data_IF_528173255090
#
_entry.id   IF_528173255090
#
_cell.length_a   1.000
_cell.length_b   1.000
_cell.length_c   1.000
_cell.angle_alpha   90.00
_cell.angle_beta   90.00
_cell.angle_gamma   90.00
#
_symmetry.space_group_name_H-M   'P 1'
#
loop_
_entity.id
_entity.type
_entity.pdbx_description
1 polymer ?
#
# COMPACT_ATOMS: atom_id res chain seq x y z
N UNK A 1 58.10 17.07 -85.35
CA UNK A 1 57.74 16.95 -83.94
C UNK A 1 58.52 16.74 -82.72
N UNK A 2 58.51 17.62 -81.82
CA UNK A 2 59.50 17.70 -81.07
C UNK A 2 59.77 17.05 -79.41
N UNK A 3 60.32 16.21 -79.72
CA UNK A 3 60.62 15.57 -78.29
C UNK A 3 60.59 16.01 -76.79
N UNK A 4 61.28 17.77 -77.26
CA UNK A 4 61.28 18.43 -75.94
C UNK A 4 60.15 18.61 -75.45
N UNK A 5 58.51 18.34 -76.34
CA UNK A 5 57.21 18.73 -75.82
C UNK A 5 56.83 17.50 -74.98
N UNK A 6 56.92 16.36 -75.71
CA UNK A 6 56.57 14.75 -75.19
C UNK A 6 56.94 14.70 -73.91
N UNK A 7 58.11 15.25 -73.41
CA UNK A 7 59.14 15.19 -72.29
C UNK A 7 58.49 16.01 -71.18
N UNK A 8 58.04 17.39 -71.71
CA UNK A 8 57.33 18.05 -71.10
C UNK A 8 55.60 17.81 -70.69
N UNK A 9 55.04 17.18 -71.50
CA UNK A 9 53.45 16.35 -71.44
C UNK A 9 53.60 15.32 -70.54
N UNK A 10 54.94 14.67 -70.28
CA UNK A 10 55.34 13.56 -69.24
C UNK A 10 55.43 13.71 -68.11
N UNK A 11 56.27 14.43 -67.73
CA UNK A 11 56.68 15.25 -66.63
C UNK A 11 55.27 15.71 -65.70
N UNK A 12 54.73 16.43 -66.12
CA UNK A 12 53.72 17.42 -66.26
C UNK A 12 52.21 15.78 -65.47
N UNK A 13 51.68 14.94 -66.36
CA UNK A 13 50.72 14.02 -65.84
C UNK A 13 51.38 13.03 -64.99
N UNK A 14 52.19 12.83 -64.60
CA UNK A 14 52.84 12.49 -63.16
C UNK A 14 52.95 13.28 -62.17
N UNK A 15 53.51 14.44 -62.19
CA UNK A 15 53.07 15.78 -61.05
C UNK A 15 51.72 15.45 -60.91
N UNK A 16 50.72 15.48 -61.49
CA UNK A 16 49.11 15.25 -61.89
C UNK A 16 48.37 14.00 -61.10
N UNK A 17 49.63 13.33 -61.40
CA UNK A 17 49.18 12.09 -61.00
C UNK A 17 49.27 11.58 -59.41
N UNK A 18 50.17 12.00 -58.82
CA UNK A 18 51.18 11.73 -57.89
C UNK A 18 50.52 12.94 -57.05
N UNK A 19 49.72 14.18 -57.12
CA UNK A 19 49.00 15.37 -56.68
C UNK A 19 47.50 14.23 -56.24
N UNK A 20 46.91 13.94 -57.47
CA UNK A 20 45.59 12.98 -57.13
C UNK A 20 45.43 11.89 -56.85
N UNK A 21 46.54 11.24 -56.26
CA UNK A 21 46.79 9.90 -55.92
C UNK A 21 46.87 10.52 -53.96
N UNK A 22 47.84 11.68 -53.84
CA UNK A 22 47.94 12.39 -52.43
C UNK A 22 46.65 12.62 -51.95
N UNK A 23 46.09 13.03 -52.53
CA UNK A 23 44.48 13.95 -52.22
C UNK A 23 43.40 12.84 -52.07
N UNK A 24 43.47 11.51 -53.50
CA UNK A 24 42.90 10.21 -52.61
C UNK A 24 43.12 9.89 -51.44
N UNK A 25 44.53 9.90 -50.95
CA UNK A 25 44.54 9.19 -49.74
C UNK A 25 44.18 10.20 -49.03
N UNK A 26 44.34 11.87 -48.95
CA UNK A 26 44.57 12.51 -47.50
C UNK A 26 42.37 12.10 -47.58
N UNK A 27 41.78 12.06 -48.79
CA UNK A 27 40.42 12.35 -48.46
C UNK A 27 39.79 10.92 -47.46
N UNK A 28 40.95 9.44 -48.47
CA UNK A 28 40.35 8.14 -47.36
C UNK A 28 40.39 8.77 -45.69
N UNK A 29 42.18 8.99 -45.37
CA UNK A 29 42.53 9.39 -44.51
C UNK A 29 41.86 10.06 -43.26
N UNK A 30 41.19 11.28 -44.24
CA UNK A 30 40.17 12.25 -43.57
C UNK A 30 38.76 11.83 -43.12
N UNK A 31 38.44 10.79 -44.01
CA UNK A 31 37.35 10.05 -43.92
C UNK A 31 37.41 9.08 -42.47
N UNK A 32 38.35 8.16 -42.78
CA UNK A 32 38.17 7.24 -41.37
C UNK A 32 38.89 7.88 -40.08
N UNK A 33 39.60 9.07 -40.02
CA UNK A 33 39.52 9.88 -38.90
C UNK A 33 38.20 10.95 -38.48
N UNK A 34 37.29 10.85 -39.62
CA UNK A 34 35.58 11.31 -39.06
C UNK A 34 35.31 10.29 -38.41
N UNK A 35 34.94 9.59 -38.99
CA UNK A 35 34.33 8.38 -38.74
C UNK A 35 34.96 7.40 -36.81
N UNK A 36 36.04 7.52 -36.71
CA UNK A 36 36.90 7.08 -35.54
C UNK A 36 36.53 8.09 -34.26
N UNK A 37 36.45 9.59 -35.10
CA UNK A 37 35.97 10.89 -34.25
C UNK A 37 34.72 10.77 -33.59
N UNK A 38 33.61 10.46 -34.75
CA UNK A 38 32.43 9.81 -34.70
C UNK A 38 31.99 8.69 -33.36
N UNK A 39 32.45 7.58 -33.72
CA UNK A 39 32.68 6.46 -33.32
C UNK A 39 33.05 7.02 -31.48
N UNK A 40 33.83 7.86 -31.69
CA UNK A 40 34.38 7.93 -29.71
C UNK A 40 33.66 9.31 -29.44
N UNK A 41 32.88 9.74 -30.17
CA UNK A 41 31.20 10.54 -29.51
C UNK A 41 30.28 9.65 -29.25
N UNK A 42 30.26 8.79 -30.13
CA UNK A 42 28.81 8.21 -30.09
C UNK A 42 29.24 7.45 -28.69
N UNK A 43 29.88 6.63 -28.70
CA UNK A 43 31.03 6.16 -27.25
C UNK A 43 30.56 6.61 -25.44
N UNK A 44 30.93 8.18 -26.16
CA UNK A 44 31.43 8.86 -24.80
C UNK A 44 29.37 9.71 -24.44
N UNK A 45 28.82 9.77 -25.76
CA UNK A 45 26.93 10.13 -25.65
C UNK A 45 26.56 8.73 -24.79
N UNK A 46 27.20 7.68 -25.22
CA UNK A 46 26.46 6.27 -24.71
C UNK A 46 26.73 5.89 -23.22
N UNK A 47 27.97 6.50 -22.99
CA UNK A 47 28.50 6.45 -21.17
C UNK A 47 27.76 7.13 -20.51
N UNK A 48 27.72 8.76 -21.63
CA UNK A 48 26.56 9.47 -20.37
C UNK A 48 25.57 9.57 -20.53
N UNK A 49 24.79 9.25 -21.12
CA UNK A 49 23.68 8.47 -21.07
C UNK A 49 23.29 7.32 -20.49
N UNK A 50 23.67 6.65 -19.89
CA UNK A 50 24.45 5.21 -19.09
C UNK A 50 24.41 5.38 -17.71
N UNK A 51 25.01 6.69 -17.55
CA UNK A 51 25.21 7.14 -16.12
C UNK A 51 23.99 7.89 -15.62
N UNK A 52 23.57 8.70 -16.52
CA UNK A 52 22.11 9.27 -16.40
C UNK A 52 20.94 8.37 -15.89
N UNK A 53 21.27 7.54 -16.79
CA UNK A 53 20.33 6.07 -16.30
C UNK A 53 20.74 5.77 -14.65
N UNK A 54 22.05 5.12 -14.67
CA UNK A 54 22.21 4.41 -13.15
C UNK A 54 21.46 6.22 -11.90
N UNK A 55 21.60 7.19 -12.29
CA UNK A 55 21.75 8.46 -11.31
C UNK A 55 20.04 7.89 -11.68
N UNK A 56 19.24 8.64 -12.09
CA UNK A 56 17.78 8.31 -12.33
C UNK A 56 17.28 7.08 -11.63
N UNK A 57 17.73 5.46 -11.57
CA UNK A 57 17.34 4.72 -10.71
C UNK A 57 17.50 4.75 -9.41
N UNK A 58 18.88 5.54 -9.15
CA UNK A 58 19.49 5.59 -8.09
C UNK A 58 18.52 6.11 -7.14
N UNK A 59 17.92 7.81 -7.80
CA UNK A 59 16.94 8.32 -6.97
C UNK A 59 15.46 8.02 -6.75
N UNK A 60 15.46 7.09 -7.76
CA UNK A 60 13.82 6.15 -8.22
C UNK A 60 13.80 5.50 -6.32
N UNK A 61 15.40 4.46 -6.45
CA UNK A 61 15.11 3.64 -5.19
C UNK A 61 15.32 4.15 -3.65
N UNK A 62 15.93 5.67 -3.82
CA UNK A 62 16.01 5.95 -2.64
C UNK A 62 14.52 6.70 -2.29
N UNK A 63 13.72 7.25 -3.30
CA UNK A 63 12.48 7.56 -3.06
C UNK A 63 11.72 6.39 -2.67
N UNK A 64 11.42 5.23 -3.43
CA UNK A 64 10.70 3.92 -2.80
C UNK A 64 11.09 3.85 -1.49
N UNK A 65 12.59 3.42 -1.15
CA UNK A 65 12.99 2.88 0.07
C UNK A 65 12.41 4.33 0.72
N UNK A 66 12.09 5.43 0.82
CA UNK A 66 11.41 6.53 1.79
C UNK A 66 9.57 6.38 1.68
N UNK A 67 8.91 5.60 0.91
CA UNK A 67 7.56 5.46 1.17
C UNK A 67 7.61 4.39 2.24
N UNK A 68 8.14 3.59 2.82
CA UNK A 68 8.12 2.51 4.07
C UNK A 68 7.36 3.29 4.58
N UNK A 69 7.77 4.98 5.51
CA UNK A 69 7.27 5.62 6.37
C UNK A 69 5.75 5.67 6.28
N UNK A 70 5.11 5.68 5.31
CA UNK A 70 3.91 5.73 5.09
C UNK A 70 3.11 4.90 5.57
N UNK A 71 3.58 3.48 5.04
CA UNK A 71 3.17 2.33 6.26
C UNK A 71 3.65 2.27 7.27
N UNK A 72 4.60 2.76 7.71
CA UNK A 72 4.81 2.78 9.14
C UNK A 72 3.82 3.96 10.13
N UNK A 73 3.35 4.70 9.67
CA UNK A 73 2.45 5.84 9.70
C UNK A 73 0.90 5.02 10.44
N UNK A 74 0.92 3.90 9.56
CA UNK A 74 -0.70 2.99 9.82
C UNK A 74 -0.12 1.46 10.52
N UNK A 75 0.77 1.20 10.68
CA UNK A 75 0.60 -0.37 10.97
C UNK A 75 2.17 -0.28 11.87
N UNK A 76 2.66 0.67 12.32
CA UNK A 76 3.88 1.54 13.56
C UNK A 76 5.09 0.66 12.49
N UNK A 77 5.86 0.76 13.40
CA UNK A 77 7.48 0.50 13.00
C UNK A 77 7.75 -1.12 12.64
N UNK A 78 8.38 -1.08 11.22
CA UNK A 78 8.10 -2.34 10.55
C UNK A 78 9.17 -3.52 11.22
N UNK A 79 10.30 -2.95 12.22
CA UNK A 79 10.78 -3.95 12.77
C UNK A 79 9.87 -4.32 14.01
N UNK A 80 8.42 -3.78 14.32
CA UNK A 80 7.83 -4.71 15.40
C UNK A 80 6.51 -5.58 14.37
N UNK A 81 7.15 -6.61 14.54
CA UNK A 81 6.94 -7.73 13.76
C UNK A 81 5.60 -8.55 14.55
N UNK A 82 5.72 -8.89 16.04
CA UNK A 82 4.92 -9.33 16.79
C UNK A 82 3.82 -8.80 17.42
N UNK A 83 2.40 -9.67 17.34
CA UNK A 83 1.10 -9.42 18.22
C UNK A 83 1.68 -9.49 19.56
N UNK A 84 1.36 -8.21 20.27
CA UNK A 84 0.07 -7.13 20.21
C UNK A 84 0.52 -5.81 19.54
N UNK A 85 1.51 -5.77 18.96
CA UNK A 85 2.35 -4.61 18.68
C UNK A 85 2.62 -4.29 17.15
N UNK A 86 2.09 -5.36 16.34
CA UNK A 86 2.72 -5.15 14.99
C UNK A 86 1.58 -4.73 14.24
N UNK A 87 0.29 -4.35 14.53
CA UNK A 87 -0.84 -3.63 13.75
C UNK A 87 -0.70 -2.38 14.44
N UNK A 88 0.23 -1.63 15.43
CA UNK A 88 0.23 -0.31 15.71
C UNK A 88 -0.97 0.51 15.62
N UNK A 89 -1.14 1.34 15.20
CA UNK A 89 -2.57 2.47 14.87
C UNK A 89 -3.33 1.74 14.43
N UNK A 90 -3.13 0.61 13.60
CA UNK A 90 -4.03 0.10 12.76
C UNK A 90 -5.33 -0.63 13.72
N UNK A 91 -4.34 -1.35 15.31
CA UNK A 91 -5.83 -2.14 16.33
C UNK A 91 -6.45 -1.27 16.59
N UNK A 92 -6.16 0.03 16.63
CA UNK A 92 -7.68 1.02 17.70
C UNK A 92 -8.66 1.03 16.82
N UNK A 93 -9.03 0.63 15.55
CA UNK A 93 -10.56 0.70 15.06
C UNK A 93 -11.05 -0.97 15.67
N UNK A 94 -10.31 -1.98 15.70
CA UNK A 94 -11.21 -3.01 16.24
C UNK A 94 -10.86 -2.75 17.59
N UNK A 95 -10.09 -2.24 18.32
CA UNK A 95 -10.24 -2.38 19.84
C UNK A 95 -11.95 -1.31 20.11
N UNK A 96 -11.56 0.19 19.24
CA UNK A 96 -13.15 0.52 19.50
C UNK A 96 -14.20 -0.05 19.04
N UNK A 97 -14.17 -1.02 18.00
CA UNK A 97 -15.74 -1.51 17.78
C UNK A 97 -15.70 -2.54 18.48
N UNK A 98 -14.77 -3.31 19.45
CA UNK A 98 -15.31 -4.41 20.96
C UNK A 98 -15.61 -3.73 21.94
N UNK A 99 -14.92 -2.39 22.32
CA UNK A 99 -15.64 -1.83 23.46
C UNK A 99 -17.37 -1.24 22.67
N UNK A 100 -17.46 -0.75 21.38
CA UNK A 100 -19.12 -0.52 20.94
C UNK A 100 -20.16 -2.10 21.01
N UNK A 101 -19.74 -2.30 20.72
CA UNK A 101 -20.15 -3.97 20.59
C UNK A 101 -20.29 -4.62 22.24
N UNK A 102 -19.98 -4.38 22.75
CA UNK A 102 -20.06 -5.03 24.21
C UNK A 102 -20.98 -3.98 24.98
N UNK A 103 -20.46 -2.45 24.82
CA UNK A 103 -21.29 -1.33 25.17
C UNK A 103 -23.37 -1.37 24.62
N UNK A 104 -23.34 -1.57 23.47
CA UNK A 104 -24.42 -2.25 23.14
C UNK A 104 -24.97 -3.06 22.80
N UNK A 105 -24.44 -4.08 23.26
CA UNK A 105 -25.33 -5.54 23.39
C UNK A 105 -25.46 -5.46 25.34
N UNK A 106 -24.49 -4.98 26.17
CA UNK A 106 -25.32 -4.30 26.89
C UNK A 106 -26.62 -3.48 27.64
N UNK A 107 -26.62 -2.39 26.26
CA UNK A 107 -27.87 -1.45 26.17
C UNK A 107 -29.39 -2.69 25.93
N UNK A 108 -28.78 -3.30 24.80
CA UNK A 108 -30.05 -4.37 24.15
C UNK A 108 -30.43 -4.95 24.98
N UNK A 109 -29.50 -5.89 25.80
CA UNK A 109 -29.87 -6.53 27.14
C UNK A 109 -30.71 -5.72 27.76
N UNK A 110 -30.02 -4.75 28.56
CA UNK A 110 -31.10 -4.05 29.61
C UNK A 110 -32.13 -3.18 29.25
N UNK A 111 -32.50 -2.52 27.75
CA UNK A 111 -33.87 -2.78 27.09
C UNK A 111 -35.04 -3.79 27.03
N UNK A 112 -34.49 -4.79 26.57
CA UNK A 112 -35.17 -5.96 26.81
C UNK A 112 -35.34 -6.70 28.37
N UNK A 113 -34.69 -6.22 29.48
CA UNK A 113 -35.32 -6.70 30.66
C UNK A 113 -36.52 -5.73 30.81
N UNK A 114 -36.00 -4.17 31.00
CA UNK A 114 -36.72 -3.06 30.99
C UNK A 114 -38.41 -3.38 30.07
N UNK A 115 -38.31 -4.02 28.76
CA UNK A 115 -39.45 -4.47 28.29
C UNK A 115 -39.92 -5.42 29.13
N UNK A 116 -38.95 -6.36 29.12
CA UNK A 116 -40.29 -7.28 30.01
C UNK A 116 -40.64 -6.92 31.45
N UNK A 117 -39.79 -6.17 32.45
CA UNK A 117 -40.56 -5.62 33.92
C UNK A 117 -41.66 -4.79 33.24
N UNK A 118 -42.04 -4.28 32.54
CA UNK A 118 -43.26 -3.50 31.64
C UNK A 118 -44.46 -3.93 31.79
N UNK A 119 -44.21 -5.76 31.36
CA UNK A 119 -45.39 -6.49 31.04
C UNK A 119 -45.58 -7.32 32.43
N UNK A 120 -44.76 -7.59 32.99
CA UNK A 120 -44.47 -8.03 34.34
C UNK A 120 -43.68 -7.96 35.01
N UNK A 121 -43.92 -7.14 36.30
CA UNK A 121 -42.52 -6.89 37.49
C UNK A 121 -41.78 -8.06 38.15
N UNK A 122 -40.56 -8.18 38.08
CA UNK A 122 -39.83 -9.22 38.27
C UNK A 122 -40.46 -9.14 40.17
N UNK A 123 -40.42 -10.93 40.28
CA UNK A 123 -40.72 -11.68 41.38
C UNK A 123 -39.95 -11.81 42.62
N UNK A 124 -38.43 -12.01 41.95
CA UNK A 124 -37.67 -12.28 42.41
C UNK A 124 -36.25 -11.34 42.59
N UNK A 125 -35.72 -11.72 43.88
CA UNK A 125 -34.07 -10.64 44.15
C UNK A 125 -33.53 -10.37 43.02
N UNK A 126 -33.10 -11.90 41.98
CA UNK A 126 -32.11 -11.26 41.28
C UNK A 126 -32.61 -10.43 39.74
N UNK A 127 -34.26 -10.91 39.84
CA UNK A 127 -34.78 -10.03 38.73
C UNK A 127 -34.49 -8.62 38.73
N UNK A 128 -35.09 -8.22 40.23
CA UNK A 128 -35.26 -7.07 40.77
C UNK A 128 -33.97 -6.22 41.16
N UNK A 129 -33.03 -6.72 40.80
CA UNK A 129 -31.46 -6.36 41.18
C UNK A 129 -30.96 -5.80 39.69
N UNK A 130 -31.00 -6.96 38.71
CA UNK A 130 -31.05 -6.66 37.13
C UNK A 130 -31.40 -6.10 36.79
N UNK A 131 -33.06 -5.33 36.78
CA UNK A 131 -33.81 -4.12 36.48
C UNK A 131 -32.94 -2.67 37.19
N UNK A 132 -32.60 -2.88 38.66
CA UNK A 132 -32.42 -1.53 39.13
C UNK A 132 -30.81 -1.29 37.90
N UNK A 133 -30.01 -2.42 37.80
CA UNK A 133 -28.63 -2.19 37.14
C UNK A 133 -28.60 -1.94 36.07
N UNK A 134 -29.80 -2.50 35.67
CA UNK A 134 -29.91 -1.53 33.64
C UNK A 134 -30.58 -0.98 34.14
N UNK A 135 -31.28 0.41 34.81
CA UNK A 135 -32.09 1.66 35.14
C UNK A 135 -30.59 2.35 35.33
N UNK A 136 -29.98 2.29 36.18
CA UNK A 136 -28.92 2.86 36.06
C UNK A 136 -27.95 2.96 34.70
N UNK A 137 -27.92 2.05 33.92
CA UNK A 137 -27.04 1.77 32.71
C UNK A 137 -27.89 3.19 31.62
N UNK A 138 -28.90 2.64 31.79
CA UNK A 138 -29.93 3.72 30.60
C UNK A 138 -30.28 4.97 30.85
N UNK A 139 -29.98 5.41 32.99
CA UNK A 139 -30.03 6.66 32.58
C UNK A 139 -28.83 7.33 32.41
N UNK A 140 -27.25 6.79 32.51
CA UNK A 140 -26.29 7.27 32.25
C UNK A 140 -26.09 7.83 30.35
N UNK A 141 -26.69 6.25 29.93
CA UNK A 141 -26.54 6.78 28.14
C UNK A 141 -27.78 8.21 28.10
N UNK A 142 -28.83 8.21 28.75
CA UNK A 142 -28.98 9.63 28.75
C UNK A 142 -29.37 10.63 28.99
N UNK A 143 -28.37 10.85 29.79
CA UNK A 143 -27.40 11.79 30.54
C UNK A 143 -26.21 12.58 29.31
N UNK A 144 -25.93 11.60 28.40
CA UNK A 144 -25.14 11.60 27.56
C UNK A 144 -23.65 11.32 28.03
N UNK A 145 -23.52 10.66 28.84
CA UNK A 145 -22.43 10.47 29.64
C UNK A 145 -21.90 9.02 29.13
N UNK A 146 -22.19 8.24 28.08
CA UNK A 146 -22.25 7.00 27.01
C UNK A 146 -20.51 8.08 26.45
N UNK A 147 -19.68 6.80 26.66
CA UNK A 147 -18.53 7.29 25.89
C UNK A 147 -18.64 7.19 24.34
N UNK A 148 -19.76 6.39 23.97
CA UNK A 148 -19.79 5.95 22.29
C UNK A 148 -20.08 7.32 21.38
N UNK A 149 -19.30 8.38 22.06
CA UNK A 149 -19.22 9.03 20.28
C UNK A 149 -19.06 8.71 18.89
N UNK A 150 -19.72 8.54 18.21
CA UNK A 150 -19.54 8.32 16.67
C UNK A 150 -17.88 8.48 16.45
N UNK A 151 -17.82 6.74 16.08
CA UNK A 151 -16.22 6.76 15.08
C UNK A 151 -16.92 6.58 13.90
N UNK A 152 -16.78 7.62 13.13
CA UNK A 152 -16.68 7.81 11.80
C UNK A 152 -15.67 6.64 11.62
N UNK A 153 -15.82 5.28 10.61
CA UNK A 153 -15.17 4.32 10.47
C UNK A 153 -14.11 4.92 8.77
N UNK A 154 -13.16 5.34 8.69
CA UNK A 154 -13.15 5.84 7.19
C UNK A 154 -12.44 4.56 6.23
N UNK A 155 -12.50 4.30 5.29
CA UNK A 155 -11.96 3.06 4.62
C UNK A 155 -10.71 3.40 4.89
N UNK A 156 -9.47 2.31 5.20
CA UNK A 156 -8.27 2.41 4.98
C UNK A 156 -7.81 1.95 3.37
N UNK A 157 -7.11 3.05 3.36
CA UNK A 157 -6.45 2.70 1.89
C UNK A 157 -5.02 3.22 2.37
N UNK A 158 -3.84 2.28 2.08
CA UNK A 158 -2.28 2.37 1.64
C UNK A 158 -2.17 2.45 0.51
N UNK A 159 -2.81 2.67 -0.68
CA UNK A 159 -2.51 2.99 -2.09
C UNK A 159 -2.27 4.58 -2.15
N UNK A 160 -1.35 4.51 -3.38
CA UNK A 160 -0.38 4.03 -3.88
C UNK A 160 1.23 4.02 -3.51
N UNK A 161 1.75 2.77 -2.76
CA UNK A 161 2.67 2.90 -1.99
C UNK A 161 4.06 2.92 -2.85
N UNK A 162 3.63 2.03 -4.01
CA UNK A 162 5.08 1.80 -5.41
C UNK A 162 4.00 1.88 -6.69
N UNK A 163 4.27 2.73 -7.71
CA UNK A 163 3.56 2.90 -8.76
C UNK A 163 4.01 1.80 -10.03
N UNK A 164 3.20 0.74 -9.88
CA UNK A 164 3.68 -0.42 -10.96
C UNK A 164 3.85 -0.34 -12.31
N UNK A 165 2.70 0.57 -12.86
CA UNK A 165 2.78 1.25 -14.38
C UNK A 165 4.02 2.02 -15.11
N UNK A 166 4.65 2.91 -13.53
CA UNK A 166 5.99 3.39 -13.85
C UNK A 166 7.17 2.51 -13.97
N UNK A 167 7.06 1.22 -13.10
CA UNK A 167 8.43 0.33 -13.25
C UNK A 167 8.03 -0.51 -14.55
N UNK A 168 7.07 -1.11 -14.91
CA UNK A 168 7.05 -1.78 -16.47
C UNK A 168 7.43 -1.04 -17.63
N UNK A 169 7.38 0.23 -17.55
CA UNK A 169 7.99 0.96 -18.07
C UNK A 169 9.49 0.98 -18.38
N UNK A 170 10.10 0.99 -17.25
CA UNK A 170 11.43 0.66 -16.77
C UNK A 170 11.77 -0.46 -16.87
N UNK A 171 11.43 -1.54 -16.50
CA UNK A 171 11.49 -2.90 -16.69
C UNK A 171 12.42 -3.37 -18.30
N UNK A 172 11.00 -3.48 -19.31
CA UNK A 172 10.79 -3.52 -20.91
C UNK A 172 11.82 -2.97 -21.32
N UNK A 173 12.33 -1.78 -20.62
CA UNK A 173 13.37 -0.42 -21.41
C UNK A 173 14.69 -1.28 -21.15
N UNK A 174 15.08 -1.25 -20.03
CA UNK A 174 16.00 -1.03 -18.69
C UNK A 174 17.19 -2.36 -19.03
N UNK A 175 16.46 -3.34 -18.51
CA UNK A 175 17.42 -4.46 -18.94
C UNK A 175 18.22 -4.85 -20.29
N UNK A 176 17.87 -4.35 -21.38
CA UNK A 176 18.63 -3.91 -22.37
C UNK A 176 19.98 -2.97 -22.41
N UNK A 177 19.62 -2.16 -21.61
CA UNK A 177 20.36 -0.95 -21.23
C UNK A 177 21.51 -1.34 -20.17
N UNK A 178 21.65 -2.15 -19.83
CA UNK A 178 22.36 -2.45 -18.12
C UNK A 178 23.23 -2.88 -18.51
N UNK A 179 25.24 -2.32 -19.18
CA UNK A 179 26.41 -3.23 -19.13
C UNK A 179 26.52 -4.66 -18.62
N UNK A 180 25.85 -3.84 -17.26
CA UNK A 180 25.97 -4.84 -16.11
C UNK A 180 25.25 -5.69 -15.76
N UNK A 181 24.78 -6.93 -15.80
CA UNK A 181 23.93 -7.97 -16.26
C UNK A 181 23.75 -8.70 -14.80
N UNK A 182 24.80 -8.22 -13.72
CA UNK A 182 24.41 -8.78 -12.29
C UNK A 182 23.64 -7.72 -11.35
N UNK A 183 24.11 -6.26 -12.00
CA UNK A 183 23.17 -5.26 -11.74
C UNK A 183 22.06 -5.05 -12.24
N UNK A 184 21.43 -5.27 -13.03
CA UNK A 184 20.45 -5.54 -13.80
C UNK A 184 19.62 -6.55 -13.06
N UNK A 185 20.11 -7.84 -13.12
CA UNK A 185 19.34 -8.74 -11.89
C UNK A 185 18.59 -8.71 -10.44
N UNK A 186 19.96 -8.02 -9.88
CA UNK A 186 19.59 -7.21 -8.77
C UNK A 186 17.88 -6.48 -8.53
N UNK A 187 18.64 -5.32 -9.64
CA UNK A 187 17.19 -4.32 -9.84
C UNK A 187 15.87 -5.00 -9.66
N UNK A 188 15.84 -5.93 -10.90
CA UNK A 188 15.08 -6.50 -11.20
C UNK A 188 14.40 -7.70 -10.09
N UNK A 189 15.28 -7.98 -8.86
CA UNK A 189 14.79 -8.88 -8.04
C UNK A 189 14.22 -8.20 -6.95
N UNK A 190 14.68 -6.86 -6.56
CA UNK A 190 14.13 -5.56 -5.80
C UNK A 190 12.75 -5.55 -6.22
N UNK A 191 12.53 -4.84 -7.62
CA UNK A 191 11.05 -4.95 -8.14
C UNK A 191 10.06 -5.86 -8.43
N UNK A 192 10.79 -6.76 -7.97
CA UNK A 192 9.95 -8.10 -8.26
C UNK A 192 9.07 -8.32 -6.45
N UNK A 193 9.97 -8.20 -5.41
CA UNK A 193 9.73 -7.88 -4.09
C UNK A 193 8.73 -6.72 -3.93
N UNK A 194 8.99 -5.83 -4.66
CA UNK A 194 8.11 -4.55 -4.75
C UNK A 194 6.80 -4.93 -4.79
N UNK A 195 6.37 -5.71 -5.61
CA UNK A 195 5.17 -6.43 -6.27
C UNK A 195 4.41 -6.85 -5.16
N UNK A 196 5.64 -7.79 -4.40
CA UNK A 196 4.92 -8.38 -3.60
C UNK A 196 4.54 -7.73 -2.00
N UNK A 197 5.11 -6.30 -1.86
CA UNK A 197 4.70 -5.92 -1.08
C UNK A 197 3.33 -5.08 -0.93
N UNK A 198 3.06 -4.74 -2.40
CA UNK A 198 1.78 -3.93 -3.12
C UNK A 198 0.95 -5.41 -3.05
N UNK A 199 0.77 -6.22 -3.38
CA UNK A 199 0.01 -7.39 -3.46
C UNK A 199 0.06 -7.40 -2.12
N UNK A 200 0.68 -7.97 -0.95
CA UNK A 200 0.26 -8.18 0.82
C UNK A 200 -0.64 -6.64 1.10
N UNK A 201 -0.24 -5.67 0.46
CA UNK A 201 -0.68 -4.54 0.82
C UNK A 201 -2.35 -4.06 0.54
N UNK A 202 -2.05 -4.59 -0.54
CA UNK A 202 -3.93 -4.99 -1.22
C UNK A 202 -4.94 -6.03 -0.62
N UNK A 203 -3.95 -7.11 -0.55
CA UNK A 203 -5.03 -8.04 0.36
C UNK A 203 -5.73 -8.03 1.82
N UNK A 204 -3.79 -7.05 2.29
CA UNK A 204 -4.43 -6.34 4.03
C UNK A 204 -5.91 -5.65 4.03
N UNK A 205 -6.20 -4.46 2.53
CA UNK A 205 -6.84 -3.64 2.38
C UNK A 205 -8.04 -4.28 1.87
N UNK A 206 -8.15 -5.23 1.33
CA UNK A 206 -9.25 -6.46 1.30
C UNK A 206 -9.80 -6.83 2.19
N UNK A 207 -8.92 -7.50 2.87
CA UNK A 207 -9.17 -8.25 4.08
C UNK A 207 -10.00 -7.21 5.28
N UNK A 208 -9.63 -5.89 5.33
CA UNK A 208 -10.54 -4.98 6.14
C UNK A 208 -11.71 -4.65 5.38
N UNK A 209 -11.77 -4.03 4.51
CA UNK A 209 -12.93 -3.55 3.77
C UNK A 209 -13.88 -4.55 3.21
N UNK A 210 -13.46 -5.76 3.06
CA UNK A 210 -14.84 -6.32 2.46
C UNK A 210 -14.89 -7.30 4.65
N UNK A 211 -13.84 -7.78 5.05
CA UNK A 211 -14.28 -8.38 6.67
C UNK A 211 -14.43 -7.62 7.49
N UNK A 212 -13.76 -6.74 8.23
CA UNK A 212 -13.77 -5.60 8.77
C UNK A 212 -15.54 -4.70 8.80
N UNK A 213 -15.46 -3.58 7.45
CA UNK A 213 -16.07 -2.76 7.21
C UNK A 213 -17.53 -3.34 6.93
N UNK A 214 -17.58 -4.54 6.15
CA UNK A 214 -18.57 -4.84 6.24
C UNK A 214 -19.52 -5.47 7.24
N UNK A 215 -18.92 -6.06 8.16
CA UNK A 215 -19.81 -6.17 9.20
C UNK A 215 -20.46 -5.61 10.36
N UNK A 216 -19.14 -3.97 10.33
CA UNK A 216 -19.71 -2.68 10.81
C UNK A 216 -21.36 -1.99 10.00
N UNK A 217 -21.20 -2.17 8.77
CA UNK A 217 -22.01 -1.96 8.02
C UNK A 217 -23.59 -2.64 8.50
N UNK A 218 -23.21 -3.96 8.10
CA UNK A 218 -24.07 -5.14 8.99
C UNK A 218 -24.92 -4.68 10.46
N UNK A 219 -24.20 -4.09 11.57
CA UNK A 219 -24.30 -3.81 12.81
C UNK A 219 -25.14 -2.68 12.33
N UNK A 220 -24.64 -1.39 11.57
CA UNK A 220 -25.50 -0.28 11.68
C UNK A 220 -26.82 -0.05 11.01
N UNK A 221 -27.15 -1.51 9.88
CA UNK A 221 -27.69 -0.97 9.45
C UNK A 221 -29.35 -2.38 10.57
N UNK A 222 -28.74 -3.27 10.82
CA UNK A 222 -29.36 -3.25 12.24
C UNK A 222 -30.22 -2.25 13.23
N UNK A 223 -29.31 -1.86 13.61
CA UNK A 223 -29.70 -0.78 14.63
C UNK A 223 -30.30 0.24 13.85
N UNK A 224 -30.42 0.40 12.82
CA UNK A 224 -31.39 1.45 12.02
C UNK A 224 -32.64 0.62 12.31
N UNK A 225 -32.96 -0.49 11.85
CA UNK A 225 -33.84 -1.28 11.71
C UNK A 225 -34.92 -1.35 12.94
N UNK A 226 -33.75 -1.24 14.39
CA UNK A 226 -33.82 -1.40 15.48
C UNK A 226 -34.67 0.22 16.18
N UNK A 227 -34.23 1.10 15.49
CA UNK A 227 -34.81 3.03 15.83
C UNK A 227 -36.34 2.93 15.31
N UNK A 228 -36.55 2.15 13.84
CA UNK A 228 -37.65 2.43 13.01
C UNK A 228 -38.84 1.83 13.87
N UNK A 229 -39.12 0.37 14.31
CA UNK A 229 -39.50 -0.42 15.28
C UNK A 229 -39.94 0.31 16.58
N UNK A 230 -39.26 0.93 17.16
CA UNK A 230 -39.23 2.17 18.58
C UNK A 230 -40.34 2.79 18.28
N UNK A 231 -41.58 2.61 18.68
CA UNK A 231 -43.08 3.61 18.61
C UNK A 231 -42.28 5.72 18.59
N UNK A 232 -42.79 6.33 17.49
CA UNK A 232 -42.57 7.82 17.66
C UNK A 232 -43.51 8.43 19.33
N UNK A 233 -42.95 8.49 19.74
CA UNK A 233 -43.74 9.50 21.30
C UNK A 233 -43.51 8.45 22.62
N UNK A 234 -44.01 8.56 23.63
CA UNK A 234 -43.89 8.09 24.76
C UNK A 234 -45.04 7.39 25.39
N UNK A 235 -46.01 6.73 24.20
CA UNK A 235 -47.18 6.17 24.19
C UNK A 235 -46.79 4.73 24.47
N UNK A 236 -47.68 4.98 26.00
CA UNK A 236 -47.03 3.26 26.91
C UNK A 236 -47.53 1.98 26.49
N UNK A 237 -48.53 2.96 25.58
CA UNK A 237 -49.83 1.39 24.88
C UNK A 237 -49.15 0.84 23.79
N UNK A 238 -48.91 1.95 23.14
CA UNK A 238 -47.89 1.39 21.41
C UNK A 238 -46.56 0.70 21.68
N UNK A 239 -46.30 1.11 23.05
CA UNK A 239 -44.77 0.47 23.29
C UNK A 239 -44.77 -0.59 23.77
N UNK A 240 -46.14 -1.30 24.62
CA UNK A 240 -46.47 -2.51 25.24
C UNK A 240 -47.01 -3.61 24.48
N UNK A 241 -47.49 -3.19 23.21
CA UNK A 241 -48.07 -3.80 21.73
C UNK A 241 -46.84 -3.94 21.42
N UNK A 242 -45.97 -3.49 20.95
CA UNK A 242 -45.14 -3.89 20.52
C UNK A 242 -43.63 -4.13 20.96
N UNK A 243 -43.95 -4.28 21.93
CA UNK A 243 -43.14 -5.13 23.38
C UNK A 243 -42.43 -6.76 22.49
N UNK A 244 -43.63 -7.26 22.51
CA UNK A 244 -42.96 -8.89 22.10
C UNK A 244 -42.47 -8.45 20.40
N UNK A 245 -42.29 -8.09 19.88
CA UNK A 245 -41.67 -7.75 18.67
C UNK A 245 -40.32 -7.07 18.97
N UNK A 246 -39.87 -6.18 19.32
CA UNK A 246 -39.06 -5.40 19.96
C UNK A 246 -37.99 -6.55 20.41
N UNK A 247 -38.75 -6.84 21.57
CA UNK A 247 -37.60 -8.23 22.32
C UNK A 247 -37.21 -9.26 21.57
N UNK A 248 -37.56 -9.83 20.87
CA UNK A 248 -37.43 -10.45 19.20
C UNK A 248 -36.25 -10.22 18.55
N UNK A 249 -36.27 -8.30 18.29
CA UNK A 249 -35.23 -8.25 17.30
C UNK A 249 -33.83 -7.78 18.44
N UNK A 250 -34.43 -7.21 19.44
CA UNK A 250 -33.34 -6.65 20.28
C UNK A 250 -32.58 -8.23 20.93
N UNK A 251 -33.05 -9.35 21.20
CA UNK A 251 -32.51 -10.77 21.91
C UNK A 251 -31.20 -11.20 19.88
N UNK A 252 -32.46 -10.97 18.55
CA UNK A 252 -31.73 -11.29 17.90
C UNK A 252 -30.33 -10.18 17.63
N UNK A 253 -30.49 -9.02 17.57
CA UNK A 253 -29.30 -8.09 17.44
C UNK A 253 -28.74 -8.22 18.91
N UNK A 254 -28.79 -8.47 19.75
CA UNK A 254 -27.43 -9.07 20.82
C UNK A 254 -26.66 -10.13 20.62
N UNK A 255 -27.67 -10.91 19.64
CA UNK A 255 -26.99 -11.96 19.21
C UNK A 255 -25.69 -12.51 18.24
N UNK A 256 -26.27 -11.32 17.38
CA UNK A 256 -25.67 -11.08 15.90
C UNK A 256 -24.21 -10.05 16.10
N UNK A 257 -24.36 -9.21 17.32
CA UNK A 257 -23.56 -8.30 17.43
C UNK A 257 -22.25 -8.92 18.55
N UNK A 258 -22.44 -10.06 19.31
CA UNK A 258 -21.74 -11.16 19.47
C UNK A 258 -21.22 -12.24 18.79
N UNK A 259 -21.54 -12.26 17.52
CA UNK A 259 -21.30 -13.01 16.49
C UNK A 259 -20.31 -12.32 15.80
N UNK A 260 -20.35 -11.13 15.68
CA UNK A 260 -19.73 -9.95 14.89
C UNK A 260 -18.21 -9.94 15.74
N UNK A 261 -18.37 -9.63 16.73
CA UNK A 261 -17.62 -9.25 17.62
C UNK A 261 -16.62 -10.37 17.51
N UNK A 262 -17.03 -11.95 17.52
CA UNK A 262 -16.79 -13.13 17.05
C UNK A 262 -15.56 -12.71 15.78
N UNK A 263 -16.03 -13.08 14.86
CA UNK A 263 -15.76 -13.01 13.67
C UNK A 263 -14.63 -11.72 13.40
N UNK A 264 -15.32 -10.56 13.90
CA UNK A 264 -14.03 -9.42 13.77
C UNK A 264 -12.51 -10.06 14.42
N UNK A 265 -12.68 -10.74 15.98
CA UNK A 265 -11.62 -11.05 16.60
C UNK A 265 -10.83 -12.11 15.52
N UNK A 266 -11.71 -13.03 14.90
CA UNK A 266 -11.05 -14.00 14.13
C UNK A 266 -10.15 -13.26 12.35
N UNK A 267 -10.87 -11.82 12.14
CA UNK A 267 -10.74 -11.13 10.80
C UNK A 267 -9.05 -10.68 11.68
N UNK A 268 -9.33 -9.45 12.71
CA UNK A 268 -8.02 -8.94 13.08
C UNK A 268 -6.76 -9.85 13.20
N UNK A 269 -7.11 -11.49 13.69
CA UNK A 269 -5.70 -12.39 14.04
C UNK A 269 -5.20 -12.51 13.20
N UNK A 270 -6.44 -13.01 11.40
CA UNK A 270 -6.13 -13.12 9.75
C UNK A 270 -5.14 -11.70 9.43
N UNK A 271 -5.28 -10.17 10.19
CA UNK A 271 -4.95 -9.37 9.48
C UNK A 271 -3.67 -9.48 10.24
N UNK A 272 -3.44 -9.25 11.73
CA UNK A 272 -2.23 -9.78 12.17
C UNK A 272 -0.92 -10.57 11.84
N UNK A 273 -1.41 -11.38 11.41
CA UNK A 273 -0.72 -12.46 10.48
C UNK A 273 -0.28 -11.94 9.21
N UNK A 274 -1.48 -11.14 8.12
CA UNK A 274 -0.41 -10.26 6.86
C UNK A 274 0.30 -9.58 7.40
N UNK A 275 0.24 -8.50 8.35
CA UNK A 275 1.06 -7.52 8.68
C UNK A 275 2.02 -7.75 9.00
N UNK A 276 2.17 -8.70 9.79
CA UNK A 276 3.69 -9.91 10.19
C UNK A 276 4.47 -10.11 8.49
N UNK A 277 3.47 -10.66 8.16
CA UNK A 277 4.21 -11.22 6.73
C UNK A 277 4.54 -9.87 5.70
N UNK A 278 4.09 -8.90 5.73
CA UNK A 278 4.11 -7.62 5.09
C UNK A 278 5.45 -7.12 5.90
N UNK A 279 5.61 -7.00 7.23
CA UNK A 279 6.72 -6.55 7.92
C UNK A 279 8.30 -7.41 7.34
N UNK A 280 7.99 -8.30 7.62
CA UNK A 280 9.16 -9.30 7.09
C UNK A 280 9.36 -9.09 5.77
N UNK A 281 8.74 -8.99 4.81
CA UNK A 281 8.96 -8.69 3.82
C UNK A 281 9.17 -7.34 3.28
N UNK A 282 8.86 -6.39 4.31
CA UNK A 282 9.27 -4.87 3.71
C UNK A 282 11.06 -4.82 4.51
N UNK A 283 11.15 -5.74 5.87
CA UNK A 283 12.66 -5.47 6.10
C UNK A 283 13.34 -5.80 4.83
N UNK A 284 13.34 -7.27 4.29
CA UNK A 284 14.05 -7.96 3.11
C UNK A 284 13.96 -7.10 2.25
N UNK A 285 12.98 -6.49 1.74
CA UNK A 285 13.13 -5.25 0.81
C UNK A 285 13.94 -4.24 1.06
N UNK A 286 13.99 -3.82 2.25
CA UNK A 286 14.79 -2.38 2.84
C UNK A 286 16.49 -2.89 2.72
N UNK A 287 16.87 -4.29 3.20
CA UNK A 287 18.19 -4.30 2.90
C UNK A 287 18.23 -5.06 1.49
N UNK A 288 17.40 -5.18 0.56
CA UNK A 288 17.95 -5.37 -1.10
C UNK A 288 17.76 -4.28 -1.82
N UNK A 289 17.23 -2.65 -1.43
CA UNK A 289 17.51 -1.22 -1.55
C UNK A 289 18.54 -0.66 -1.63
N UNK A 290 18.82 -0.75 -0.11
CA UNK A 290 20.61 -0.81 0.63
C UNK A 290 21.56 -1.35 -0.44
N UNK A 291 21.25 -2.69 -1.01
CA UNK A 291 22.50 -3.62 -1.76
C UNK A 291 22.38 -3.11 -3.08
N UNK A 292 21.15 -2.77 -3.53
CA UNK A 292 21.12 -2.17 -5.06
C UNK A 292 21.39 -1.03 -5.20
N UNK A 293 21.30 0.07 -4.45
CA UNK A 293 22.07 1.42 -3.82
C UNK A 293 23.64 1.14 -3.68
N UNK A 294 23.73 0.64 -3.31
CA UNK A 294 25.79 0.29 -3.33
C UNK A 294 26.11 -0.39 -4.47
N UNK A 295 25.75 -1.26 -4.92
CA UNK A 295 25.75 -1.53 -5.99
C UNK A 295 25.71 -0.81 -7.63
N UNK A 296 24.94 0.01 -7.66
CA UNK A 296 24.44 1.22 -8.75
C UNK A 296 26.11 2.64 -8.53
N UNK A 297 26.09 2.94 -7.29
CA UNK A 297 27.01 3.76 -6.95
C UNK A 297 28.67 3.17 -7.08
N UNK A 298 29.11 1.97 -6.83
CA UNK A 298 30.66 0.90 -7.41
C UNK A 298 30.25 1.21 -9.07
N UNK A 299 29.19 0.84 -9.87
CA UNK A 299 29.28 1.01 -10.89
C UNK A 299 29.46 2.02 -11.26
N UNK A 300 28.71 3.58 -10.73
CA UNK A 300 29.30 4.37 -11.33
C UNK A 300 30.63 5.11 -10.94
N UNK A 301 31.22 4.56 -10.17
CA UNK A 301 32.64 4.63 -10.12
C UNK A 301 33.80 4.00 -11.06
N UNK A 302 33.26 2.71 -11.30
CA UNK A 302 33.86 1.99 -12.44
C UNK A 302 33.47 2.60 -13.56
N UNK A 303 32.36 3.06 -14.50
CA UNK A 303 31.91 4.32 -15.31
C UNK A 303 32.51 5.03 -15.50
N UNK A 304 33.02 6.04 -14.14
CA UNK A 304 33.12 7.48 -13.76
C UNK A 304 34.95 7.92 -13.94
N UNK A 305 35.45 6.52 -13.91
CA UNK A 305 37.64 5.82 -14.77
C UNK A 305 37.33 6.40 -15.99
#
# INVERSE_FOLDING_TARGET
>A
MNLQARKREELNWRELAVDKVIDLVLVFLGLYAAIAVQDCQDRAKEKNDYRELLASFQRELVHNQGQKVLLEASLGPIGATEPPDNLGPMKKPFDDFRLQADEADRLLVCTAVLLSAMERPPRDRAGAQKLAECADLLEQVEKGESPAAAAQFKPMSFSPLYREDVWQLYLANGIKVFENKDLAVRIGATYSKVKRVEQAVAEIETTINEGFMQKIGQVSASMSELEELMPAGEDPKKLKAAAPRLKEKLKALSSQIRGHKTSIAQIQAVIELKVQKLKELMMEMDKEFTEALAAIEDERKTQGG
#
